data_IF_729293109020
#
_entry.id   IF_729293109020
#
_cell.length_a   1.000
_cell.length_b   1.000
_cell.length_c   1.000
_cell.angle_alpha   90.00
_cell.angle_beta   90.00
_cell.angle_gamma   90.00
#
_symmetry.space_group_name_H-M   'P 1'
#
loop_
_entity.id
_entity.type
_entity.pdbx_description
1 polymer ?
#
# COMPACT_ATOMS: atom_id res chain seq x y z
N UNK A 1 6.32 -42.66 15.33
CA UNK A 1 6.71 -40.85 15.82
C UNK A 1 5.89 -40.29 14.81
N UNK A 2 4.68 -39.63 15.19
CA UNK A 2 3.42 -39.40 14.07
C UNK A 2 3.74 -37.65 14.63
N UNK A 3 4.13 -36.97 13.24
CA UNK A 3 4.12 -35.44 13.21
C UNK A 3 2.98 -35.50 12.95
N UNK A 4 2.47 -34.50 14.08
CA UNK A 4 0.60 -33.48 13.93
C UNK A 4 1.27 -32.64 12.90
N UNK A 5 0.69 -32.77 11.73
CA UNK A 5 0.75 -31.49 10.96
C UNK A 5 -0.43 -30.58 11.29
N UNK A 6 -0.96 -29.32 11.40
CA UNK A 6 -2.23 -28.81 11.70
C UNK A 6 -2.51 -29.16 10.70
N UNK A 7 -3.33 -29.27 9.98
CA UNK A 7 -4.41 -29.15 9.04
C UNK A 7 -5.45 -27.84 9.82
N UNK A 8 -4.59 -26.79 9.38
CA UNK A 8 -5.41 -25.46 9.71
C UNK A 8 -4.72 -23.76 9.42
N UNK A 9 -3.80 -24.20 7.95
CA UNK A 9 -3.34 -22.69 7.88
C UNK A 9 -4.28 -22.50 6.68
N UNK A 10 -5.57 -21.43 6.86
CA UNK A 10 -6.47 -20.95 6.41
C UNK A 10 -5.40 -19.95 5.78
N UNK A 11 -5.22 -19.39 4.68
CA UNK A 11 -4.56 -18.46 3.96
C UNK A 11 -4.93 -17.20 4.66
N UNK A 12 -4.46 -16.65 5.93
CA UNK A 12 -5.16 -15.12 6.76
C UNK A 12 -5.12 -14.12 5.03
N UNK A 13 -6.13 -13.50 4.30
CA UNK A 13 -6.15 -12.77 3.51
C UNK A 13 -5.68 -11.54 3.96
N UNK A 14 -4.59 -11.20 3.69
CA UNK A 14 -3.95 -10.07 4.42
C UNK A 14 -4.64 -8.95 4.52
N UNK A 15 -4.65 -8.25 5.45
CA UNK A 15 -5.58 -7.47 5.90
C UNK A 15 -5.95 -5.90 5.01
N UNK A 16 -6.81 -5.80 4.57
CA UNK A 16 -7.23 -4.61 4.05
C UNK A 16 -6.92 -3.27 4.64
N UNK A 17 -6.29 -2.49 4.51
CA UNK A 17 -6.03 -1.31 5.27
C UNK A 17 -6.53 0.18 4.34
N UNK A 18 -7.43 0.95 4.61
CA UNK A 18 -7.33 2.32 4.08
C UNK A 18 -6.53 3.13 4.36
N UNK A 19 -5.69 3.95 3.28
CA UNK A 19 -4.33 5.03 4.37
C UNK A 19 -4.93 6.28 3.25
N UNK A 20 -5.40 7.15 4.41
CA UNK A 20 -5.61 8.78 3.85
C UNK A 20 -5.00 9.70 3.53
N UNK A 21 -4.59 10.12 2.22
CA UNK A 21 -3.08 10.88 1.71
C UNK A 21 -2.75 11.93 2.67
N UNK A 22 -4.19 12.69 3.62
CA UNK A 22 -4.18 13.69 3.99
C UNK A 22 -4.09 15.31 2.78
N UNK A 23 -3.76 15.88 3.31
CA UNK A 23 -3.55 17.17 2.79
C UNK A 23 -2.86 17.20 1.40
N UNK A 24 -3.32 17.36 0.15
CA UNK A 24 -3.06 17.29 -0.77
C UNK A 24 -1.61 18.22 -1.11
N UNK A 25 -1.28 19.25 -0.68
CA UNK A 25 -0.59 20.59 -0.67
C UNK A 25 0.39 20.09 0.52
N UNK A 26 0.03 19.58 1.26
CA UNK A 26 1.26 18.86 2.01
C UNK A 26 2.26 17.63 1.95
N UNK A 27 2.99 17.14 2.67
CA UNK A 27 4.17 15.94 1.90
C UNK A 27 3.63 14.44 2.14
N UNK A 28 2.16 14.57 2.32
CA UNK A 28 1.09 13.41 2.49
C UNK A 28 1.47 12.71 1.43
N UNK A 29 1.17 12.65 0.17
CA UNK A 29 1.15 12.18 -1.23
C UNK A 29 2.36 11.68 -1.33
N UNK A 30 3.51 12.24 -0.86
CA UNK A 30 5.04 11.74 -1.19
C UNK A 30 5.66 10.69 -0.52
N UNK A 31 4.90 10.67 1.03
CA UNK A 31 5.57 9.83 1.96
C UNK A 31 4.67 8.71 1.61
N UNK A 32 3.28 8.52 1.01
CA UNK A 32 1.86 7.72 0.62
C UNK A 32 2.70 6.73 -0.78
N UNK A 33 3.78 7.68 -1.64
CA UNK A 33 3.46 7.26 -2.61
C UNK A 33 5.31 6.27 -2.18
N UNK A 34 5.93 7.07 -1.42
CA UNK A 34 7.70 6.10 -1.32
C UNK A 34 6.82 4.73 -0.34
N UNK A 35 5.37 4.77 0.80
CA UNK A 35 5.67 3.76 1.30
C UNK A 35 4.51 2.56 0.34
N UNK A 36 4.36 3.48 -0.60
CA UNK A 36 3.55 2.38 -2.14
C UNK A 36 4.34 2.02 -2.72
N UNK A 37 6.08 2.41 -2.84
CA UNK A 37 6.87 1.39 -3.52
C UNK A 37 7.74 0.50 -2.85
N UNK A 38 7.68 0.76 -1.26
CA UNK A 38 8.77 -0.17 -0.90
C UNK A 38 7.49 -2.20 -0.48
N UNK A 39 8.04 -3.10 -1.15
CA UNK A 39 7.69 -4.89 -0.84
C UNK A 39 7.07 -5.19 0.24
N UNK A 40 7.61 -4.32 1.35
CA UNK A 40 7.31 -5.03 2.73
C UNK A 40 5.91 -4.79 3.23
N UNK A 41 5.17 -2.87 2.58
CA UNK A 41 4.29 -3.11 2.59
C UNK A 41 3.35 -4.03 2.34
N UNK A 42 3.40 -4.35 0.96
CA UNK A 42 2.20 -5.51 0.62
C UNK A 42 2.91 -6.59 0.92
N UNK A 43 3.73 -6.98 1.69
CA UNK A 43 4.30 -8.58 2.33
C UNK A 43 3.37 -8.24 3.64
N UNK A 44 2.51 -7.38 3.93
CA UNK A 44 2.15 -6.96 5.39
C UNK A 44 0.83 -6.81 5.07
N UNK A 45 0.37 -5.83 4.48
CA UNK A 45 -1.50 -5.56 4.02
C UNK A 45 -1.65 -5.48 2.90
N UNK A 46 -3.33 -5.44 2.21
CA UNK A 46 -3.11 -4.75 1.18
C UNK A 46 -3.77 -3.32 1.61
N UNK A 47 -2.44 -2.73 0.59
CA UNK A 47 -3.28 -0.94 1.13
C UNK A 47 -4.38 -0.51 -0.22
N UNK A 48 -5.15 0.31 0.36
CA UNK A 48 -5.95 1.60 -0.46
C UNK A 48 -5.77 2.39 -0.53
N UNK A 49 -4.96 3.68 -1.05
CA UNK A 49 -4.71 5.06 -0.72
C UNK A 49 -6.28 6.05 -0.80
N UNK A 50 -6.77 6.83 -0.06
CA UNK A 50 -7.83 7.41 -0.16
C UNK A 50 -7.77 8.88 -0.07
N UNK A 51 -7.79 9.31 -1.60
CA UNK A 51 -7.41 11.02 -1.60
C UNK A 51 -7.22 11.47 -3.11
N UNK A 52 -6.92 12.44 -3.54
CA UNK A 52 -6.64 13.29 -4.34
C UNK A 52 -5.55 12.31 -5.58
N UNK A 53 -6.49 11.83 -6.45
CA UNK A 53 -5.54 11.10 -8.05
C UNK A 53 -4.52 11.75 -8.00
N UNK A 54 -4.62 13.16 -8.81
CA UNK A 54 -4.04 14.28 -9.35
C UNK A 54 -2.61 14.72 -8.52
N UNK A 55 -2.74 14.53 -7.05
CA UNK A 55 -1.71 14.83 -6.13
C UNK A 55 -0.72 13.96 -6.05
N UNK A 56 -1.58 12.29 -5.73
CA UNK A 56 -0.79 11.53 -5.91
C UNK A 56 0.43 11.38 -7.27
N UNK A 57 -0.47 11.67 -8.63
CA UNK A 57 0.20 11.22 -9.44
C UNK A 57 1.63 12.58 -9.87
N UNK A 58 1.00 13.77 -9.05
CA UNK A 58 2.06 14.87 -9.13
C UNK A 58 3.64 14.41 -8.02
N UNK A 59 3.21 13.45 -6.95
CA UNK A 59 3.84 13.20 -5.86
C UNK A 59 4.89 11.69 -6.54
N UNK A 60 3.97 10.67 -7.61
CA UNK A 60 4.56 10.00 -8.20
C UNK A 60 5.73 10.32 -9.07
N UNK A 61 5.42 11.45 -9.98
CA UNK A 61 6.47 12.51 -10.52
C UNK A 61 7.52 13.15 -9.77
N UNK A 62 7.17 13.49 -8.54
CA UNK A 62 8.46 14.05 -8.14
C UNK A 62 9.29 13.28 -7.48
N UNK A 63 8.93 12.36 -6.81
CA UNK A 63 9.41 11.09 -6.55
C UNK A 63 10.38 10.02 -7.31
N UNK A 64 10.42 10.46 -8.60
CA UNK A 64 10.77 9.32 -9.11
C UNK A 64 10.96 7.94 -9.19
N UNK A 65 9.63 7.74 -8.15
CA UNK A 65 9.56 6.27 -8.22
C UNK A 65 8.37 5.60 -9.29
N UNK A 66 8.97 4.50 -9.46
CA UNK A 66 8.14 3.47 -10.22
C UNK A 66 6.51 2.64 -10.00
N UNK A 67 5.74 4.18 -9.24
CA UNK A 67 4.85 3.86 -8.73
C UNK A 67 3.37 4.07 -9.82
N UNK A 68 2.10 2.72 -10.24
CA UNK A 68 1.26 3.23 -11.03
C UNK A 68 0.42 3.53 -10.34
N UNK A 69 -0.49 4.25 -10.39
CA UNK A 69 -1.48 4.80 -9.83
C UNK A 69 -2.86 4.74 -10.70
N UNK A 70 -3.53 3.39 -10.29
CA UNK A 70 -4.96 3.01 -10.78
C UNK A 70 -6.22 3.72 -10.02
N UNK A 71 -7.60 4.15 -10.71
CA UNK A 71 -8.76 4.62 -10.01
C UNK A 71 -9.13 2.80 -9.90
N UNK A 72 -10.07 3.02 -9.05
CA UNK A 72 -11.42 1.91 -8.37
C UNK A 72 -12.61 2.01 -9.33
#
# INVERSE_FOLDING_TARGET
MASVENSGEQSAKKPAIAITMGDPCGIGPEVVVKAMADPRVYATCRPLVVGNVYAMEQAASLTGLPVKIKEA
#
